data_IF_024131787357
#
_entry.id   IF_024131787357
#
_cell.length_a   1.000
_cell.length_b   1.000
_cell.length_c   1.000
_cell.angle_alpha   90.00
_cell.angle_beta   90.00
_cell.angle_gamma   90.00
#
_symmetry.space_group_name_H-M   'P 1'
#
loop_
_entity.id
_entity.type
_entity.pdbx_description
1 polymer ?
#
# COMPACT_ATOMS: atom_id res chain seq x y z
N UNK A 1 4.52 -9.18 14.52
CA UNK A 1 3.72 -8.53 14.77
C UNK A 1 4.05 -6.86 15.31
N UNK A 2 4.61 -5.81 14.62
CA UNK A 2 4.49 -4.79 15.60
C UNK A 2 2.94 -4.42 16.14
N UNK A 3 2.94 -4.05 17.41
CA UNK A 3 1.67 -3.50 17.75
C UNK A 3 0.49 -4.51 17.66
N UNK A 4 0.69 -5.87 17.68
CA UNK A 4 -0.52 -6.30 18.13
C UNK A 4 -0.72 -6.71 19.55
N UNK A 5 -1.80 -6.53 20.29
CA UNK A 5 -1.74 -7.07 21.39
C UNK A 5 -2.99 -7.92 22.03
N UNK A 6 -2.76 -8.51 23.22
CA UNK A 6 -3.65 -9.76 23.30
C UNK A 6 -4.93 -9.51 23.78
N UNK A 7 -5.72 -10.16 23.08
CA UNK A 7 -6.98 -10.21 22.44
C UNK A 7 -7.32 -9.68 21.04
N UNK A 8 -6.73 -9.09 20.47
CA UNK A 8 -6.58 -9.07 19.07
C UNK A 8 -6.87 -10.67 18.05
N UNK A 9 -7.90 -10.57 17.11
CA UNK A 9 -8.01 -11.88 16.22
C UNK A 9 -7.13 -11.91 15.01
N UNK A 10 -6.36 -13.03 14.99
CA UNK A 10 -5.90 -13.81 14.08
C UNK A 10 -6.46 -14.34 12.87
N UNK A 11 -7.08 -14.20 11.25
CA UNK A 11 -7.66 -14.93 10.89
C UNK A 11 -6.93 -15.65 9.91
N UNK A 12 -7.35 -16.66 9.49
CA UNK A 12 -6.71 -17.38 8.22
C UNK A 12 -7.91 -17.30 7.13
N UNK A 13 -7.18 -17.54 5.80
CA UNK A 13 -8.13 -17.12 4.89
C UNK A 13 -8.06 -17.88 3.98
N UNK A 14 -8.82 -18.68 2.97
CA UNK A 14 -8.92 -19.02 1.37
C UNK A 14 -9.67 -17.97 0.73
N UNK A 15 -8.71 -17.11 -0.69
CA UNK A 15 -9.74 -16.25 -0.79
C UNK A 15 -10.48 -15.16 0.10
N UNK A 16 -11.79 -15.26 -0.32
CA UNK A 16 -12.58 -14.63 0.92
C UNK A 16 -13.10 -15.07 1.97
N UNK A 17 -13.24 -16.10 1.91
CA UNK A 17 -13.73 -17.45 3.01
C UNK A 17 -12.29 -17.25 4.11
N UNK A 18 -13.06 -17.64 5.52
CA UNK A 18 -12.32 -17.23 6.56
C UNK A 18 -12.68 -19.08 6.98
N UNK A 19 -11.45 -19.45 7.13
CA UNK A 19 -10.72 -20.79 7.18
C UNK A 19 -10.46 -21.20 8.62
N UNK A 20 -9.75 -20.13 9.21
CA UNK A 20 -9.50 -20.25 10.40
C UNK A 20 -9.36 -18.78 11.39
N UNK A 21 -9.35 -19.11 12.82
CA UNK A 21 -9.14 -17.61 13.42
C UNK A 21 -8.74 -18.09 14.71
N UNK A 22 -8.16 -17.39 15.48
CA UNK A 22 -7.74 -17.39 17.11
C UNK A 22 -7.34 -15.87 17.26
N UNK A 23 -7.19 -16.00 18.80
CA UNK A 23 -7.21 -14.80 19.30
C UNK A 23 -5.61 -14.47 20.11
N UNK A 24 -5.39 -13.75 20.10
CA UNK A 24 -3.90 -13.32 20.09
C UNK A 24 -3.45 -14.01 21.33
N UNK A 25 -2.92 -14.68 22.02
CA UNK A 25 -2.32 -15.22 23.43
C UNK A 25 -0.86 -14.75 23.62
N UNK A 26 -0.06 -14.15 22.74
CA UNK A 26 1.31 -14.25 22.55
C UNK A 26 1.93 -14.43 21.33
N UNK A 27 3.34 -14.78 21.44
CA UNK A 27 4.07 -15.39 21.05
C UNK A 27 3.64 -17.13 21.09
N UNK A 28 3.81 -18.00 20.21
CA UNK A 28 3.25 -18.93 19.76
C UNK A 28 1.87 -19.29 19.91
N UNK A 29 1.04 -18.37 19.79
CA UNK A 29 -0.27 -18.78 19.10
C UNK A 29 -0.44 -18.64 17.85
N UNK A 30 -1.32 -20.38 18.51
CA UNK A 30 -1.60 -21.04 17.10
C UNK A 30 -2.69 -20.46 16.18
N UNK A 31 -2.75 -20.61 15.24
CA UNK A 31 -3.94 -20.38 14.19
C UNK A 31 -4.47 -21.28 13.58
N UNK A 32 -5.72 -22.38 13.70
CA UNK A 32 -5.91 -23.15 12.62
C UNK A 32 -6.12 -23.09 11.21
N UNK A 33 -6.00 -23.43 10.41
CA UNK A 33 -6.54 -23.87 9.10
C UNK A 33 -6.30 -24.41 8.46
N UNK A 34 -8.24 -24.73 8.13
CA UNK A 34 -9.40 -25.70 7.94
C UNK A 34 -8.97 -25.97 6.45
N UNK A 35 -8.72 -27.35 6.20
CA UNK A 35 -8.93 -27.81 4.99
C UNK A 35 -9.89 -28.67 4.06
N UNK A 36 -9.84 -28.77 2.99
CA UNK A 36 -10.66 -29.49 2.09
C UNK A 36 -10.76 -30.86 1.90
N UNK A 37 -11.39 -30.99 2.12
CA UNK A 37 -11.12 -32.83 2.56
C UNK A 37 -11.80 -32.97 1.60
N UNK A 38 -12.63 -32.80 0.40
CA UNK A 38 -13.80 -33.27 -0.69
C UNK A 38 -15.31 -33.51 -0.29
N UNK A 39 -15.76 -33.09 0.68
CA UNK A 39 -16.74 -33.27 1.17
C UNK A 39 -17.46 -31.72 0.96
N UNK A 40 -18.76 -31.28 0.90
CA UNK A 40 -19.71 -30.43 0.13
C UNK A 40 -19.32 -29.52 1.50
N UNK A 41 -19.04 -30.05 2.86
CA UNK A 41 -19.27 -29.14 4.21
C UNK A 41 -17.90 -28.22 3.94
N UNK A 42 -16.62 -28.73 3.32
CA UNK A 42 -15.21 -28.21 3.68
C UNK A 42 -15.44 -27.06 2.25
N UNK A 43 -16.30 -27.16 1.40
CA UNK A 43 -16.28 -26.35 0.21
C UNK A 43 -15.44 -24.77 0.26
N UNK A 44 -14.67 -24.14 -0.31
CA UNK A 44 -13.86 -23.60 0.16
C UNK A 44 -13.01 -23.39 0.72
N UNK A 45 -12.65 -24.39 1.57
CA UNK A 45 -11.48 -24.89 2.58
C UNK A 45 -10.58 -24.86 1.73
N UNK A 46 -8.91 -24.63 2.40
CA UNK A 46 -7.71 -24.56 1.69
C UNK A 46 -7.43 -26.20 1.08
N UNK A 47 -6.92 -25.83 -0.29
CA UNK A 47 -6.56 -27.32 -0.68
C UNK A 47 -5.11 -27.36 -0.43
N UNK A 48 -4.74 -28.71 -0.18
CA UNK A 48 -3.24 -29.16 0.31
C UNK A 48 -2.22 -28.58 -1.56
N UNK A 49 -1.38 -27.68 -0.51
CA UNK A 49 -0.51 -27.54 -1.61
C UNK A 49 -0.83 -25.92 -2.00
N UNK A 50 -2.25 -25.45 -1.46
CA UNK A 50 -2.45 -23.78 -1.39
C UNK A 50 -2.13 -23.00 -0.19
N UNK A 51 -1.24 -21.46 -0.74
CA UNK A 51 -1.13 -20.63 0.72
C UNK A 51 -1.82 -20.02 1.53
N UNK A 52 -2.74 -20.15 2.67
CA UNK A 52 -3.53 -19.27 3.31
C UNK A 52 -2.74 -17.94 3.41
N UNK A 53 -3.75 -17.32 3.39
CA UNK A 53 -3.67 -15.49 3.78
C UNK A 53 -3.85 -15.42 5.27
N UNK A 54 -3.47 -14.39 5.79
CA UNK A 54 -3.81 -14.29 7.36
C UNK A 54 -4.05 -12.24 7.25
N UNK A 55 -4.64 -12.46 8.42
CA UNK A 55 -5.47 -10.59 8.53
C UNK A 55 -5.41 -10.75 9.68
N UNK A 56 -5.31 -9.47 10.48
CA UNK A 56 -5.14 -8.74 11.71
C UNK A 56 -6.38 -8.46 11.72
N UNK A 57 -7.58 -8.97 12.91
CA UNK A 57 -8.59 -8.25 12.87
C UNK A 57 -8.19 -7.29 14.63
N UNK A 58 -8.24 -5.78 14.25
CA UNK A 58 -8.27 -5.07 15.78
C UNK A 58 -8.91 -4.16 15.41
N UNK A 59 -9.42 -3.76 16.68
CA UNK A 59 -10.22 -1.92 16.81
C UNK A 59 -11.39 -2.26 15.78
N UNK A 60 -12.14 -3.34 15.35
CA UNK A 60 -12.63 -3.84 14.31
C UNK A 60 -11.91 -3.38 12.77
N UNK A 61 -11.27 -3.42 12.58
CA UNK A 61 -10.66 -3.00 11.57
C UNK A 61 -9.70 -4.16 10.99
N UNK A 62 -10.23 -4.94 9.60
CA UNK A 62 -9.04 -5.88 9.13
C UNK A 62 -7.84 -5.25 8.07
N UNK A 63 -6.97 -5.59 8.84
CA UNK A 63 -5.87 -5.34 8.36
C UNK A 63 -4.86 -6.26 7.84
N UNK A 64 -4.42 -6.47 6.79
CA UNK A 64 -3.91 -7.39 6.05
C UNK A 64 -2.79 -7.84 6.06
N UNK A 65 -1.88 -9.14 6.52
CA UNK A 65 -0.66 -9.29 6.86
C UNK A 65 -0.02 -10.33 5.57
N UNK A 66 1.38 -10.09 5.58
CA UNK A 66 2.13 -10.97 4.57
C UNK A 66 3.70 -11.19 5.40
N UNK A 67 3.80 -12.64 5.10
CA UNK A 67 5.39 -12.70 5.39
C UNK A 67 5.57 -14.27 4.50
N UNK A 68 6.43 -14.97 4.83
CA UNK A 68 6.56 -16.24 4.29
C UNK A 68 5.92 -17.77 5.00
N UNK A 69 4.53 -17.67 4.45
CA UNK A 69 3.83 -18.71 4.86
C UNK A 69 3.98 -20.08 3.67
N UNK A 70 4.08 -21.26 4.39
CA UNK A 70 4.58 -22.22 3.90
C UNK A 70 2.60 -22.71 3.48
N UNK A 71 3.10 -23.18 2.22
CA UNK A 71 1.88 -23.95 1.61
C UNK A 71 1.44 -25.29 2.54
N UNK A 72 -0.16 -25.19 2.50
CA UNK A 72 -0.94 -25.83 3.24
C UNK A 72 -0.71 -27.68 3.42
N UNK A 73 -0.75 -28.24 4.13
CA UNK A 73 -0.43 -29.55 4.13
C UNK A 73 -1.46 -30.07 5.30
N UNK A 74 -2.20 -31.09 5.11
CA UNK A 74 -2.97 -32.07 6.35
C UNK A 74 -2.32 -32.05 7.16
N UNK A 75 -2.87 -31.97 8.86
CA UNK A 75 -2.15 -32.76 10.22
C UNK A 75 -0.75 -31.95 10.25
N UNK A 76 -0.71 -30.88 9.57
CA UNK A 76 1.10 -30.48 9.45
C UNK A 76 0.54 -29.00 10.59
N UNK A 77 2.37 -29.07 11.39
CA UNK A 77 2.24 -27.51 12.29
C UNK A 77 3.81 -26.89 11.26
N UNK A 78 2.96 -26.07 11.33
CA UNK A 78 4.18 -25.13 10.61
C UNK A 78 4.76 -23.69 11.33
N UNK A 79 5.85 -23.07 11.43
CA UNK A 79 6.28 -22.10 12.30
C UNK A 79 6.34 -20.93 11.25
N UNK A 80 5.30 -19.90 11.45
CA UNK A 80 5.79 -18.40 11.15
C UNK A 80 6.24 -17.52 11.77
N UNK A 81 7.69 -16.99 11.09
CA UNK A 81 8.32 -16.62 12.78
C UNK A 81 7.62 -14.92 12.29
N UNK A 82 7.63 -13.92 11.22
CA UNK A 82 7.22 -12.77 10.91
C UNK A 82 6.00 -12.64 9.95
N UNK A 83 4.60 -12.08 10.18
CA UNK A 83 3.85 -11.82 9.66
C UNK A 83 4.31 -10.35 10.03
N UNK A 84 4.10 -9.48 9.13
CA UNK A 84 4.11 -7.57 9.16
C UNK A 84 2.54 -7.50 8.41
N UNK A 85 2.34 -5.85 8.47
CA UNK A 85 1.06 -5.41 8.06
C UNK A 85 1.99 -4.94 6.91
N UNK A 86 0.77 -5.86 5.72
CA UNK A 86 0.70 -5.64 4.24
C UNK A 86 0.41 -4.10 4.08
N UNK A 87 0.81 -3.39 3.50
CA UNK A 87 0.52 -1.96 3.09
C UNK A 87 0.56 -2.56 2.17
N UNK A 88 -0.75 -1.81 1.57
CA UNK A 88 -1.42 -1.48 0.50
C UNK A 88 -0.50 -0.53 -0.69
N UNK A 89 0.00 -1.60 -1.76
CA UNK A 89 0.27 -0.75 -2.70
C UNK A 89 -0.50 0.01 -3.67
N UNK A 90 -0.12 0.80 -4.60
CA UNK A 90 -1.20 1.08 -5.49
C UNK A 90 -0.99 0.75 -6.41
N UNK A 91 -1.93 0.04 -7.16
CA UNK A 91 -2.06 -0.98 -8.99
C UNK A 91 -1.02 -0.19 -9.90
N UNK A 92 -1.48 1.10 -9.80
CA UNK A 92 -1.29 1.95 -11.21
C UNK A 92 -0.29 3.27 -10.57
N UNK A 93 0.71 3.94 -11.54
CA UNK A 93 0.93 5.14 -11.38
C UNK A 93 0.44 6.27 -11.40
N UNK A 94 0.13 6.73 -10.99
CA UNK A 94 -0.88 8.21 -10.82
C UNK A 94 0.23 9.41 -10.34
N UNK A 95 -0.19 10.44 -10.45
CA UNK A 95 -0.18 11.87 -9.87
C UNK A 95 -1.78 12.41 -9.63
N UNK A 96 -2.03 12.70 -8.01
CA UNK A 96 -3.21 13.13 -7.58
C UNK A 96 -3.49 14.50 -7.60
N UNK A 97 -4.49 14.86 -7.93
CA UNK A 97 -4.82 15.90 -7.34
C UNK A 97 -4.14 17.04 -6.54
N UNK A 98 -3.02 17.87 -6.94
CA UNK A 98 -2.68 18.89 -5.74
C UNK A 98 -3.36 19.68 -4.82
N UNK A 99 -3.11 19.28 -3.69
CA UNK A 99 -3.66 20.39 -2.56
C UNK A 99 -3.34 21.51 -1.28
N UNK A 100 -3.47 22.62 -1.29
CA UNK A 100 -4.39 22.95 -1.77
C UNK A 100 -4.41 23.60 -3.63
N UNK A 101 -5.16 23.90 -4.39
CA UNK A 101 -5.05 24.29 -5.54
C UNK A 101 -6.28 24.95 -6.48
N UNK A 102 -6.44 26.49 -6.20
CA UNK A 102 -5.54 27.48 -5.60
C UNK A 102 -4.82 27.21 -4.54
N UNK A 103 -3.28 27.68 -4.50
CA UNK A 103 -2.73 27.77 -3.58
C UNK A 103 -1.88 28.84 -3.56
N UNK A 104 -1.37 29.46 -2.16
CA UNK A 104 -0.53 30.26 -1.29
C UNK A 104 0.36 30.01 -0.11
N UNK A 105 2.10 30.31 -0.41
CA UNK A 105 2.87 29.68 -1.97
C UNK A 105 2.84 28.17 -1.49
N UNK A 106 1.88 27.53 -0.87
CA UNK A 106 2.85 26.11 -0.68
C UNK A 106 1.08 24.99 -1.40
N UNK A 107 1.92 24.07 -2.42
CA UNK A 107 0.80 22.84 -1.99
C UNK A 107 1.31 21.33 -2.16
N UNK A 108 0.85 20.41 -1.58
CA UNK A 108 1.60 19.38 -1.56
C UNK A 108 0.92 18.84 -3.14
N UNK A 109 1.87 18.40 -3.50
CA UNK A 109 1.70 16.94 -4.75
C UNK A 109 1.72 15.56 -4.44
N UNK A 110 0.63 15.20 -4.46
CA UNK A 110 0.37 13.49 -4.17
C UNK A 110 0.62 12.25 -5.18
N UNK A 111 1.06 11.42 -5.12
CA UNK A 111 1.75 10.33 -6.52
C UNK A 111 1.69 9.03 -5.74
N UNK A 112 1.39 8.24 -6.81
CA UNK A 112 1.43 6.51 -6.33
C UNK A 112 2.79 5.78 -7.40
N UNK A 113 3.42 5.00 -6.71
CA UNK A 113 4.08 4.43 -7.49
C UNK A 113 3.92 2.68 -7.52
N UNK A 114 3.21 1.78 -8.18
CA UNK A 114 3.08 0.49 -7.77
C UNK A 114 4.13 -0.65 -7.67
N UNK A 115 5.24 -0.28 -8.05
CA UNK A 115 6.35 -1.02 -8.03
C UNK A 115 7.60 -0.11 -7.60
N UNK A 116 9.05 -0.29 -7.07
CA UNK A 116 9.93 0.47 -7.14
C UNK A 116 10.42 0.93 -8.53
N UNK A 117 10.66 2.20 -8.72
CA UNK A 117 10.69 2.78 -10.03
C UNK A 117 11.78 4.35 -9.77
N UNK A 118 12.52 4.61 -11.15
CA UNK A 118 12.95 5.97 -11.30
C UNK A 118 11.63 7.00 -11.16
N UNK A 119 11.90 7.88 -10.48
CA UNK A 119 11.04 9.23 -10.53
C UNK A 119 11.48 10.30 -11.09
N UNK A 120 10.68 11.07 -12.08
CA UNK A 120 11.45 12.45 -11.96
C UNK A 120 9.56 13.02 -12.09
N UNK A 121 9.75 14.04 -11.19
CA UNK A 121 8.94 14.72 -10.84
C UNK A 121 9.55 16.48 -10.51
N UNK A 122 8.80 17.65 -11.73
CA UNK A 122 9.01 18.99 -11.97
C UNK A 122 8.31 19.31 -12.26
N UNK A 123 8.54 20.69 -11.88
CA UNK A 123 7.51 21.72 -11.74
C UNK A 123 7.62 22.94 -13.32
N UNK A 124 7.02 23.12 -14.04
CA UNK A 124 7.16 23.67 -15.56
C UNK A 124 6.57 25.18 -15.47
N UNK A 125 6.73 25.92 -15.68
CA UNK A 125 6.07 27.40 -16.39
C UNK A 125 5.23 27.14 -17.26
N UNK A 126 4.63 28.35 -17.82
CA UNK A 126 3.83 28.81 -19.10
C UNK A 126 4.71 28.21 -20.38
N UNK A 127 5.74 28.48 -20.52
CA UNK A 127 6.91 28.84 -21.53
C UNK A 127 7.53 27.27 -21.64
N UNK A 128 7.10 26.09 -20.57
CA UNK A 128 7.60 25.03 -20.66
C UNK A 128 9.39 25.03 -19.76
N UNK A 129 9.45 25.76 -19.61
CA UNK A 129 10.66 25.81 -18.43
C UNK A 129 10.38 25.55 -16.83
N UNK A 130 11.60 24.32 -17.09
CA UNK A 130 11.60 23.59 -15.41
C UNK A 130 11.61 24.76 -14.28
N UNK A 131 11.16 24.92 -13.49
CA UNK A 131 11.16 26.26 -12.32
C UNK A 131 11.57 25.39 -11.27
N UNK A 132 11.48 24.39 -10.77
CA UNK A 132 11.68 23.25 -9.61
C UNK A 132 11.72 21.89 -9.90
N UNK A 133 12.81 21.37 -9.23
CA UNK A 133 13.05 19.74 -9.53
C UNK A 133 12.40 19.54 -8.17
N UNK A 134 11.26 18.72 -8.07
CA UNK A 134 11.02 17.88 -6.37
C UNK A 134 11.28 16.61 -6.15
N UNK A 135 11.41 16.03 -7.26
CA UNK A 135 11.75 14.26 -6.85
C UNK A 135 12.96 14.05 -7.92
N UNK A 136 14.10 13.38 -8.18
CA UNK A 136 14.67 12.58 -9.29
C UNK A 136 15.90 11.64 -8.68
N UNK A 137 15.23 10.48 -8.96
CA UNK A 137 15.53 9.27 -8.32
C UNK A 137 14.80 7.82 -8.28
N UNK A 138 15.06 7.23 -7.44
CA UNK A 138 14.57 5.62 -7.62
C UNK A 138 13.57 5.88 -6.07
N UNK A 139 12.05 5.64 -6.00
CA UNK A 139 10.97 5.63 -5.43
C UNK A 139 10.97 4.04 -5.03
N UNK A 140 10.67 3.93 -3.81
CA UNK A 140 10.27 2.65 -3.50
C UNK A 140 8.56 2.36 -3.98
N UNK A 141 7.97 1.39 -4.14
CA UNK A 141 6.51 1.39 -4.11
C UNK A 141 5.65 1.88 -2.97
N UNK A 142 5.09 2.59 -3.29
CA UNK A 142 3.69 3.39 -2.30
C UNK A 142 3.32 4.33 -2.80
N UNK A 143 2.54 5.07 -1.69
CA UNK A 143 1.91 6.54 -2.22
C UNK A 143 2.81 7.17 -1.25
N UNK A 144 3.18 8.44 -1.90
CA UNK A 144 4.20 9.40 -1.63
C UNK A 144 3.22 10.82 -1.36
N UNK A 145 3.87 12.06 -0.74
CA UNK A 145 3.88 13.08 -0.93
C UNK A 145 4.64 13.83 -0.90
N UNK A 146 4.89 15.41 -1.72
CA UNK A 146 6.20 16.20 -1.62
C UNK A 146 5.09 17.86 -1.74
N UNK A 147 5.81 18.74 -0.38
CA UNK A 147 5.32 19.58 -0.41
C UNK A 147 6.14 20.61 -1.52
N UNK A 148 5.42 21.38 -2.28
CA UNK A 148 6.09 22.24 -3.21
C UNK A 148 5.68 24.03 -2.62
N UNK A 149 6.68 24.20 -1.98
CA UNK A 149 6.86 26.19 -1.50
C UNK A 149 7.48 27.00 -3.18
N UNK A 150 6.51 27.56 -3.35
CA UNK A 150 6.41 28.61 -4.81
C UNK A 150 6.48 29.83 -4.13
N UNK A 151 7.22 30.42 -2.93
CA UNK A 151 7.50 31.96 -2.36
C UNK A 151 8.68 32.59 -3.33
N UNK A 152 9.11 32.07 -4.10
CA UNK A 152 10.04 32.97 -5.23
C UNK A 152 9.68 32.99 -6.22
N UNK A 153 8.53 32.46 -6.46
CA UNK A 153 7.51 32.18 -8.06
C UNK A 153 6.69 33.17 -8.19
N UNK A 154 6.31 34.10 -8.92
CA UNK A 154 5.23 35.03 -9.40
C UNK A 154 3.65 33.88 -9.52
N UNK A 155 2.86 34.50 -8.83
CA UNK A 155 1.46 34.19 -9.33
C UNK A 155 1.17 33.94 -10.49
N UNK A 156 0.77 33.05 -11.00
CA UNK A 156 0.32 32.21 -12.28
C UNK A 156 0.14 30.89 -12.53
N UNK A 157 -0.13 30.44 -13.32
CA UNK A 157 0.16 29.08 -14.14
C UNK A 157 1.27 28.28 -13.92
N UNK A 158 1.60 27.72 -13.68
CA UNK A 158 1.93 26.09 -13.46
C UNK A 158 1.56 24.20 -13.62
N UNK A 159 2.76 23.67 -14.04
CA UNK A 159 2.36 22.63 -14.06
C UNK A 159 3.12 21.16 -13.87
N UNK A 160 3.16 20.51 -12.70
CA UNK A 160 3.63 19.42 -12.14
C UNK A 160 3.59 18.01 -13.01
N UNK A 161 4.91 17.74 -13.34
CA UNK A 161 4.74 17.03 -14.54
C UNK A 161 5.92 15.57 -13.79
N UNK A 162 5.18 14.53 -13.89
CA UNK A 162 6.04 13.48 -13.16
C UNK A 162 6.27 12.36 -14.57
N UNK A 163 7.23 11.80 -14.54
CA UNK A 163 7.47 10.69 -15.34
C UNK A 163 8.06 9.64 -14.07
N UNK A 164 7.37 8.27 -14.57
CA UNK A 164 7.57 7.10 -13.81
C UNK A 164 7.34 5.76 -14.39
N UNK A 165 8.04 4.65 -14.47
CA UNK A 165 7.56 3.39 -15.13
C UNK A 165 7.01 3.74 -16.71
N UNK A 166 7.58 4.78 -17.28
CA UNK A 166 7.35 4.78 -19.01
C UNK A 166 6.14 5.38 -19.30
N UNK A 167 5.38 6.24 -18.12
CA UNK A 167 4.47 7.22 -18.02
C UNK A 167 4.53 8.35 -17.99
N UNK A 168 3.61 9.36 -17.94
CA UNK A 168 3.99 10.83 -18.02
C UNK A 168 2.49 11.45 -17.41
N UNK A 169 2.59 11.57 -16.81
CA UNK A 169 1.19 12.59 -15.85
C UNK A 169 1.64 14.22 -15.63
N UNK A 170 0.79 14.96 -16.05
CA UNK A 170 0.90 16.25 -15.87
C UNK A 170 -0.58 17.06 -14.89
N UNK A 171 -0.51 18.22 -14.61
CA UNK A 171 -1.25 18.58 -13.62
C UNK A 171 -1.21 19.94 -13.35
N UNK A 172 -2.32 20.89 -13.93
CA UNK A 172 -1.95 22.28 -13.60
C UNK A 172 -2.05 22.50 -11.90
N UNK A 173 -1.55 23.28 -11.95
CA UNK A 173 -1.30 24.28 -10.67
C UNK A 173 -1.75 25.78 -10.92
N UNK A 174 -1.92 26.41 -9.85
CA UNK A 174 -2.62 28.23 -9.72
C UNK A 174 -1.95 28.61 -8.76
N UNK A 175 -0.91 29.18 -8.71
CA UNK A 175 0.08 29.87 -7.73
C UNK A 175 -0.87 31.25 -7.46
N UNK A 176 -1.58 31.91 -6.31
CA UNK A 176 -2.16 32.45 -5.81
C UNK A 176 -1.53 33.92 -4.51
N UNK A 177 -0.90 34.93 -5.23
CA UNK A 177 -0.40 35.63 -3.66
C UNK A 177 -0.89 36.86 -3.67
#
# INVERSE_FOLDING_TARGET
>A
IKNIEIGDWILAYNGDQVIGARQWKGSFTDVPVMGHEGSEFTNGYIEKGSTPKFKLLKDAELINLKGEVPTWSNNEFFIISDLIKAVALPETFSLNKAYPNPFNPTTTVSFAIPIDSEVYLSIYNLHGSEVSNLIQGNIKAGYHSIIWNADAHASGVYFVKMMAGGQINTQKLMLIK
#
